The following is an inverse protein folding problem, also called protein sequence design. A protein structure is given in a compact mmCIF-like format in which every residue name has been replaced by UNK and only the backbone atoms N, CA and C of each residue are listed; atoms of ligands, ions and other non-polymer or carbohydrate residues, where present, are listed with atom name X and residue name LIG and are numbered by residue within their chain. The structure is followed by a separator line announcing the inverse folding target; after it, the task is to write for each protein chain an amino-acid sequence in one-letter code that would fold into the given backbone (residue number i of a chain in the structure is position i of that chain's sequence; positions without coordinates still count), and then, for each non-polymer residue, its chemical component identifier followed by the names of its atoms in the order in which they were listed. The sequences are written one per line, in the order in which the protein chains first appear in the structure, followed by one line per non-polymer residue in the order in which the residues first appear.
data_IF_539456331424
#
_entry.id   IF_539456331424
#
_cell.length_a   1.000
_cell.length_b   1.000
_cell.length_c   1.000
_cell.angle_alpha   90.00
_cell.angle_beta   90.00
_cell.angle_gamma   90.00
#
_symmetry.space_group_name_H-M   'P 1'
#
loop_
_entity.id
_entity.type
_entity.pdbx_description
1 polymer ?
#
# COMPACT_ATOMS: atom_id res chain seq x y z
N UNK A 1 4.51 9.88 15.90
CA UNK A 1 4.46 10.73 16.76
C UNK A 1 4.70 10.91 18.64
N UNK A 2 4.66 9.90 19.36
CA UNK A 2 5.16 10.49 20.31
C UNK A 2 6.31 10.24 20.74
N UNK A 3 7.02 9.54 19.74
CA UNK A 3 8.78 9.62 19.70
C UNK A 3 9.20 10.95 19.63
N UNK A 4 8.94 11.47 18.13
CA UNK A 4 8.88 13.00 17.61
C UNK A 4 8.86 14.31 18.68
N UNK A 5 8.10 13.91 19.85
CA UNK A 5 7.60 14.66 20.56
C UNK A 5 8.05 14.63 21.78
N UNK A 6 8.99 13.89 22.42
CA UNK A 6 10.14 13.67 23.11
C UNK A 6 11.23 14.42 22.69
N UNK A 7 11.08 13.89 21.22
CA UNK A 7 12.55 14.77 20.68
C UNK A 7 12.48 16.46 20.78
N UNK A 8 11.49 16.77 20.36
CA UNK A 8 10.63 18.48 20.72
C UNK A 8 10.90 19.40 22.22
N UNK A 9 11.05 17.96 23.15
CA UNK A 9 11.19 19.02 24.65
C UNK A 9 12.68 19.28 24.71
N UNK A 10 13.65 18.47 23.71
CA UNK A 10 15.26 18.36 24.18
C UNK A 10 15.34 19.52 22.59
N UNK A 11 15.15 18.83 21.55
CA UNK A 11 15.71 19.65 20.17
C UNK A 11 15.06 20.98 19.62
N UNK A 12 16.17 22.05 19.81
CA UNK A 12 15.72 23.27 19.56
C UNK A 12 15.21 23.66 18.17
N UNK A 13 15.59 22.95 17.66
CA UNK A 13 15.41 22.83 15.58
C UNK A 13 14.25 23.00 15.90
N UNK A 14 13.68 21.50 16.02
CA UNK A 14 11.90 20.83 16.12
C UNK A 14 11.10 22.24 17.12
N UNK A 15 12.07 22.71 18.24
CA UNK A 15 10.57 23.83 18.09
C UNK A 15 10.83 24.95 17.52
N UNK A 16 12.05 25.39 17.10
CA UNK A 16 11.85 26.01 16.49
C UNK A 16 11.10 26.35 14.99
N UNK A 17 11.01 24.98 13.85
CA UNK A 17 10.58 24.44 13.12
C UNK A 17 8.54 24.58 13.37
N UNK A 18 8.51 24.35 14.85
CA UNK A 18 6.78 24.07 14.83
C UNK A 18 6.68 26.03 15.79
N UNK A 19 7.79 26.78 15.21
CA UNK A 19 7.61 28.36 16.16
C UNK A 19 7.04 28.02 17.53
N UNK A 20 7.51 27.63 18.07
CA UNK A 20 7.50 27.08 19.81
C UNK A 20 8.62 28.00 20.07
N UNK A 21 8.56 28.85 21.47
CA UNK A 21 9.12 29.54 22.43
C UNK A 21 10.32 28.29 23.11
N UNK A 22 11.55 28.66 23.48
CA UNK A 22 12.25 27.66 24.69
C UNK A 22 11.40 27.19 26.06
N UNK A 23 10.49 28.11 26.20
CA UNK A 23 9.59 27.83 27.21
C UNK A 23 7.98 27.46 27.07
N UNK A 24 8.06 27.33 25.53
CA UNK A 24 6.52 27.26 24.99
C UNK A 24 6.39 25.85 25.36
N UNK A 25 5.21 25.69 25.94
CA UNK A 25 4.82 23.98 26.53
C UNK A 25 4.02 23.26 24.96
N UNK A 26 5.16 21.94 25.15
CA UNK A 26 4.92 21.29 23.92
C UNK A 26 3.52 20.55 23.49
N UNK A 27 2.55 20.41 22.82
CA UNK A 27 1.36 20.08 22.89
C UNK A 27 1.44 18.71 23.06
N UNK A 28 0.24 17.87 23.60
CA UNK A 28 -0.26 16.69 23.82
C UNK A 28 0.56 15.72 22.41
N UNK A 29 0.45 14.51 22.06
CA UNK A 29 0.87 13.50 21.06
C UNK A 29 -0.99 13.41 20.48
N UNK A 30 -1.85 13.39 20.86
CA UNK A 30 -2.72 13.28 20.04
C UNK A 30 -3.36 14.86 19.23
N UNK A 31 -2.69 15.67 20.09
CA UNK A 31 -2.82 17.22 19.30
C UNK A 31 -2.72 17.05 17.95
N UNK A 32 -1.29 16.82 17.11
CA UNK A 32 -1.14 16.47 16.15
C UNK A 32 -1.71 15.79 15.08
N UNK A 33 -1.99 14.79 15.68
CA UNK A 33 -3.33 13.50 14.98
C UNK A 33 -3.91 13.84 14.90
N UNK A 34 -4.60 14.62 15.57
CA UNK A 34 -6.25 15.25 15.27
C UNK A 34 -5.74 16.05 14.58
N UNK A 35 -4.99 17.13 14.43
CA UNK A 35 -4.45 18.37 13.84
C UNK A 35 -3.89 17.96 12.17
N UNK A 36 -3.62 16.91 11.88
CA UNK A 36 -3.45 16.37 10.88
C UNK A 36 -4.36 15.57 9.92
N UNK A 37 -5.19 14.86 10.98
CA UNK A 37 -6.62 14.12 9.92
C UNK A 37 -7.88 15.85 10.01
N UNK A 38 -7.50 17.07 10.31
CA UNK A 38 -8.66 17.70 10.30
C UNK A 38 -8.11 18.54 9.31
N UNK A 39 -6.71 19.13 8.71
CA UNK A 39 -6.24 19.74 7.76
C UNK A 39 -5.92 18.82 6.75
N UNK A 40 -5.84 17.66 6.46
CA UNK A 40 -5.57 17.18 5.50
C UNK A 40 -7.01 16.25 5.16
N UNK A 41 -8.00 16.27 5.89
CA UNK A 41 -9.54 16.04 5.52
C UNK A 41 -9.79 16.05 4.17
N UNK A 42 -9.53 17.33 3.49
CA UNK A 42 -9.63 17.47 2.06
C UNK A 42 -8.48 16.96 1.16
N UNK A 43 -8.37 15.33 0.57
CA UNK A 43 -7.67 14.80 0.12
C UNK A 43 -7.37 15.29 -1.23
N UNK A 44 -8.47 16.47 -2.12
CA UNK A 44 -7.91 16.78 -3.22
C UNK A 44 -6.83 17.81 -3.23
N UNK A 45 -6.46 18.23 -2.35
CA UNK A 45 -5.32 19.11 -2.77
C UNK A 45 -3.98 18.85 -2.67
N UNK A 46 -3.88 17.47 -1.59
CA UNK A 46 -2.86 16.72 -1.68
C UNK A 46 -2.62 15.69 -2.76
N UNK A 47 -3.82 15.06 -3.42
CA UNK A 47 -3.77 13.97 -4.77
C UNK A 47 -3.52 15.00 -5.66
N UNK A 48 -4.04 16.59 -5.63
CA UNK A 48 -3.45 17.31 -7.57
C UNK A 48 -1.85 17.58 -6.93
N UNK A 49 -1.54 17.65 -5.59
CA UNK A 49 0.20 18.38 -5.57
C UNK A 49 0.58 17.04 -5.77
N UNK A 50 0.90 15.44 -5.41
CA UNK A 50 1.20 14.14 -5.69
C UNK A 50 1.18 14.00 -7.31
N UNK A 51 -0.25 14.09 -7.56
CA UNK A 51 0.06 13.65 -9.21
C UNK A 51 0.68 14.89 -10.29
N UNK A 52 0.56 15.81 -9.82
CA UNK A 52 1.73 16.89 -10.74
C UNK A 52 2.58 16.23 -10.73
N UNK A 53 3.26 15.77 -9.31
CA UNK A 53 4.72 15.64 -8.91
C UNK A 53 4.91 14.46 -9.63
N UNK A 54 3.97 13.55 -9.53
CA UNK A 54 4.15 12.58 -10.36
C UNK A 54 4.65 12.51 -12.16
N UNK A 55 3.57 13.63 -13.05
CA UNK A 55 3.62 14.06 -13.54
C UNK A 55 4.94 14.34 -13.93
N UNK A 56 5.50 15.04 -13.14
CA UNK A 56 7.37 15.80 -13.30
C UNK A 56 7.92 14.30 -13.31
N UNK A 57 7.93 13.91 -12.66
CA UNK A 57 8.93 12.38 -12.32
C UNK A 57 8.56 11.76 -13.64
N UNK A 58 7.71 11.45 -13.75
CA UNK A 58 7.42 10.45 -15.15
C UNK A 58 7.94 11.44 -16.68
N UNK A 59 7.61 12.62 -16.79
CA UNK A 59 8.01 13.29 -17.61
C UNK A 59 9.95 13.51 -17.71
N UNK A 60 10.77 14.05 -16.54
CA UNK A 60 11.66 13.18 -16.32
C UNK A 60 12.33 12.32 -16.82
N UNK A 61 11.71 11.27 -17.18
CA UNK A 61 11.81 10.01 -16.97
C UNK A 61 12.62 9.29 -15.94
N UNK A 62 11.85 9.74 -14.44
CA UNK A 62 12.63 8.94 -13.46
C UNK A 62 11.94 7.83 -13.24
N UNK A 63 10.76 7.81 -13.60
CA UNK A 63 9.37 6.58 -13.23
C UNK A 63 9.25 6.08 -14.85
N UNK A 64 9.75 4.58 -15.07
CA UNK A 64 9.34 3.90 -15.79
C UNK A 64 7.61 3.10 -15.57
N UNK A 65 6.88 3.76 -16.50
CA UNK A 65 5.25 3.17 -16.26
C UNK A 65 4.79 1.60 -16.52
N UNK A 66 5.97 0.66 -17.18
CA UNK A 66 6.05 -0.28 -17.64
C UNK A 66 6.08 -1.49 -16.55
N UNK A 67 6.53 -1.04 -15.33
CA UNK A 67 6.66 -2.27 -14.46
C UNK A 67 6.13 -1.76 -13.04
N UNK A 68 4.95 -1.85 -12.73
CA UNK A 68 4.40 -1.40 -11.27
C UNK A 68 5.17 -2.42 -10.20
N UNK A 69 5.50 -2.00 -9.33
CA UNK A 69 5.96 -3.52 -8.72
C UNK A 69 5.24 -2.72 -6.96
N UNK A 70 4.12 -3.89 -6.67
CA UNK A 70 3.54 -3.84 -5.68
C UNK A 70 4.43 -4.15 -4.85
N UNK A 71 4.98 -3.74 -3.78
CA UNK A 71 5.27 -4.30 -2.43
C UNK A 71 4.23 -4.78 -1.81
N UNK A 72 4.00 -5.70 -1.77
CA UNK A 72 3.12 -6.34 -0.93
C UNK A 72 3.04 -6.64 1.06
N UNK A 73 3.50 -5.50 1.62
CA UNK A 73 2.84 -5.53 2.69
C UNK A 73 1.83 -5.67 3.06
N UNK A 74 1.58 -7.21 3.70
CA UNK A 74 -0.03 -7.09 4.13
C UNK A 74 -0.63 -6.45 5.42
N UNK A 75 -1.44 -5.49 5.41
CA UNK A 75 -1.45 -4.63 6.20
C UNK A 75 -2.31 -6.03 7.00
N UNK A 76 -2.52 -5.69 8.63
CA UNK A 76 -3.64 -6.98 9.48
C UNK A 76 -5.16 -6.17 9.00
N UNK A 77 -6.11 -6.61 8.27
CA UNK A 77 -7.36 -5.88 8.83
C UNK A 77 -7.96 -6.10 10.07
N UNK A 78 -8.66 -5.17 10.62
CA UNK A 78 -9.10 -5.48 11.86
C UNK A 78 -10.66 -6.06 12.11
N UNK A 79 -10.21 -7.39 11.25
CA UNK A 79 -11.54 -8.50 11.04
C UNK A 79 -11.21 -9.57 12.18
N UNK A 80 -12.44 -10.11 12.40
CA UNK A 80 -12.33 -11.40 13.34
C UNK A 80 -12.64 -12.41 12.77
N UNK A 81 -11.50 -13.42 12.72
CA UNK A 81 -10.94 -14.59 11.45
C UNK A 81 -11.99 -15.46 11.67
N UNK A 82 -13.10 -15.39 12.95
CA UNK A 82 -14.01 -16.67 12.91
C UNK A 82 -15.70 -16.34 12.66
N UNK A 83 -15.54 -14.90 12.04
CA UNK A 83 -17.03 -14.36 11.58
C UNK A 83 -16.67 -14.45 10.06
N UNK A 84 -16.49 -15.40 8.83
CA UNK A 84 -16.84 -15.52 7.81
C UNK A 84 -17.65 -16.48 7.15
N UNK A 85 -18.03 -15.98 5.71
CA UNK A 85 -18.91 -16.88 4.99
C UNK A 85 -18.07 -17.42 3.81
N UNK A 86 -18.51 -18.76 3.43
CA UNK A 86 -17.68 -18.99 2.34
C UNK A 86 -18.48 -19.02 0.94
N UNK A 87 -17.86 -17.97 0.43
CA UNK A 87 -18.64 -17.58 -0.84
C UNK A 87 -17.98 -18.19 -2.01
N UNK A 88 -18.19 -18.63 -3.34
CA UNK A 88 -18.06 -19.01 -4.52
C UNK A 88 -17.61 -17.87 -5.46
N UNK A 89 -16.40 -17.38 -5.73
CA UNK A 89 -15.94 -16.22 -6.05
C UNK A 89 -14.90 -16.34 -7.77
N UNK A 90 -15.35 -15.69 -8.41
CA UNK A 90 -14.57 -15.98 -9.66
C UNK A 90 -13.24 -15.80 -9.63
N UNK A 91 -12.59 -16.86 -10.09
CA UNK A 91 -10.64 -16.62 -9.99
C UNK A 91 -10.60 -14.58 -10.76
N UNK A 92 -10.55 -14.06 -9.53
CA UNK A 92 -10.04 -12.69 -10.05
C UNK A 92 -8.74 -12.71 -10.97
N UNK A 93 -9.16 -12.09 -12.02
CA UNK A 93 -7.67 -11.62 -13.22
C UNK A 93 -7.07 -11.25 -12.41
N UNK A 94 -5.84 -11.55 -12.23
CA UNK A 94 -4.28 -11.15 -11.43
C UNK A 94 -4.10 -9.65 -12.80
N UNK A 95 -4.02 -8.50 -12.59
CA UNK A 95 -4.42 -7.34 -13.42
C UNK A 95 -2.71 -7.41 -14.18
N UNK A 96 -2.13 -8.00 -14.05
CA UNK A 96 -0.97 -8.12 -14.46
C UNK A 96 -0.86 -9.65 -15.17
N UNK A 97 -1.63 -10.70 -15.62
CA UNK A 97 -1.41 -11.92 -15.32
C UNK A 97 -0.54 -12.43 -16.97
N UNK A 98 -1.44 -11.20 -17.68
CA UNK A 98 -0.53 -11.17 -19.23
C UNK A 98 0.54 -10.63 -19.58
N UNK A 99 0.55 -9.78 -19.02
CA UNK A 99 2.17 -8.71 -18.83
C UNK A 99 3.43 -10.22 -18.27
N UNK A 100 2.82 -10.38 -16.91
CA UNK A 100 3.83 -11.39 -16.88
C UNK A 100 4.38 -13.16 -17.29
N UNK A 101 2.83 -13.56 -18.15
CA UNK A 101 3.33 -14.48 -19.04
C UNK A 101 4.19 -14.18 -20.13
N UNK A 102 3.91 -13.33 -21.07
CA UNK A 102 4.76 -12.29 -21.66
C UNK A 102 5.98 -12.02 -21.31
N UNK A 103 6.30 -11.36 -19.98
CA UNK A 103 7.82 -11.42 -19.36
C UNK A 103 8.45 -12.58 -19.70
N UNK A 104 7.85 -14.29 -18.62
CA UNK A 104 8.12 -15.16 -18.64
C UNK A 104 8.74 -16.38 -20.23
N UNK A 105 7.44 -15.99 -21.35
CA UNK A 105 7.60 -16.49 -22.47
C UNK A 105 9.20 -15.83 -22.90
N UNK A 106 9.63 -14.48 -22.76
CA UNK A 106 10.81 -13.93 -23.90
C UNK A 106 12.21 -14.27 -23.10
N UNK A 107 12.02 -14.64 -21.28
CA UNK A 107 12.89 -15.04 -20.59
C UNK A 107 13.19 -16.66 -21.11
N UNK A 108 12.44 -17.05 -21.43
CA UNK A 108 12.08 -18.90 -21.64
C UNK A 108 13.41 -18.90 -23.35
N UNK A 109 12.44 -18.45 -24.04
CA UNK A 109 13.22 -17.95 -25.55
C UNK A 109 14.32 -17.79 -25.36
N UNK A 110 14.97 -16.70 -24.79
CA UNK A 110 16.03 -16.34 -24.31
C UNK A 110 16.85 -17.27 -23.93
N UNK A 111 16.56 -18.21 -22.81
CA UNK A 111 17.10 -19.77 -22.51
C UNK A 111 17.07 -20.59 -22.78
N UNK A 112 16.05 -20.58 -24.21
CA UNK A 112 16.41 -21.98 -24.93
C UNK A 112 15.28 -23.04 -24.76
N UNK A 113 14.58 -22.47 -23.73
CA UNK A 113 13.02 -23.38 -23.19
C UNK A 113 11.98 -23.27 -23.59
N UNK A 114 11.23 -24.29 -23.80
CA UNK A 114 9.64 -24.46 -24.39
C UNK A 114 8.79 -23.88 -23.69
N UNK A 115 7.97 -23.01 -24.31
CA UNK A 115 6.75 -22.04 -23.81
C UNK A 115 5.73 -22.78 -23.02
N UNK A 116 5.18 -22.17 -21.63
CA UNK A 116 4.41 -22.65 -20.80
C UNK A 116 3.52 -23.03 -21.43
N UNK A 117 2.39 -24.07 -21.21
CA UNK A 117 0.76 -24.51 -21.78
C UNK A 117 0.26 -22.97 -21.62
N UNK A 118 -0.78 -23.00 -22.11
CA UNK A 118 -1.81 -21.97 -21.34
C UNK A 118 -2.58 -22.53 -20.63
N UNK A 119 -2.73 -21.78 -19.38
CA UNK A 119 -3.02 -21.86 -18.33
C UNK A 119 -4.67 -21.79 -18.56
N UNK A 120 -5.10 -23.05 -17.39
CA UNK A 120 -6.70 -23.51 -18.02
C UNK A 120 -7.61 -22.10 -17.51
N UNK A 121 -8.78 -21.82 -17.69
CA UNK A 121 -9.44 -21.10 -17.41
C UNK A 121 -9.63 -21.86 -15.50
N UNK A 122 -9.56 -20.59 -15.17
CA UNK A 122 -9.43 -21.19 -13.38
C UNK A 122 -10.59 -21.25 -12.97
N UNK A 123 -11.64 -22.76 -12.65
CA UNK A 123 -12.90 -23.07 -11.94
C UNK A 123 -12.83 -21.60 -10.96
N UNK A 124 -14.23 -20.97 -10.47
CA UNK A 124 -14.51 -20.55 -9.59
C UNK A 124 -13.54 -21.30 -8.28
N UNK A 125 -13.50 -20.55 -7.12
CA UNK A 125 -12.89 -20.84 -6.03
C UNK A 125 -13.40 -20.50 -4.94
N UNK A 126 -14.08 -21.62 -3.88
CA UNK A 126 -14.54 -21.53 -2.30
C UNK A 126 -13.32 -20.81 -1.50
N UNK A 127 -13.74 -19.42 -1.53
CA UNK A 127 -12.82 -18.69 -0.60
C UNK A 127 -14.03 -17.89 0.80
N UNK A 128 -12.62 -17.85 1.71
CA UNK A 128 -13.39 -17.54 2.65
C UNK A 128 -13.58 -16.23 3.24
N UNK A 129 -14.41 -15.45 3.04
CA UNK A 129 -15.20 -13.83 3.24
C UNK A 129 -15.69 -13.38 4.42
N UNK A 130 -15.03 -12.32 4.93
CA UNK A 130 -14.84 -11.62 6.26
C UNK A 130 -16.84 -11.09 6.09
N UNK A 131 -17.38 -11.48 7.02
CA UNK A 131 -18.88 -10.59 7.47
C UNK A 131 -18.81 -8.86 7.83
N UNK A 132 -16.84 -8.60 8.05
CA UNK A 132 -17.10 -7.35 8.74
C UNK A 132 -16.20 -6.37 7.20
N UNK A 133 -15.35 -7.39 6.84
CA UNK A 133 -14.45 -6.53 5.34
C UNK A 133 -14.28 -7.50 4.54
N UNK A 134 -15.55 -7.78 3.58
CA UNK A 134 -15.20 -8.76 2.55
C UNK A 134 -14.20 -8.60 1.28
N UNK A 135 -13.39 -6.97 1.51
CA UNK A 135 -12.12 -6.88 0.45
C UNK A 135 -10.93 -7.44 1.48
N UNK A 136 -11.05 -7.85 2.57
CA UNK A 136 -9.71 -8.55 3.46
C UNK A 136 -9.48 -10.34 2.73
N UNK A 137 -8.49 -10.57 2.42
CA UNK A 137 -8.13 -11.22 2.10
C UNK A 137 -7.63 -12.32 3.42
N UNK A 138 -7.72 -13.70 3.27
CA UNK A 138 -6.94 -14.30 4.21
C UNK A 138 -5.62 -15.06 4.02
N UNK A 139 -4.46 -14.43 4.51
CA UNK A 139 -3.34 -14.64 4.93
C UNK A 139 -2.36 -15.92 5.65
N UNK A 140 -1.90 -17.22 5.19
CA UNK A 140 -1.35 -17.81 6.28
C UNK A 140 0.03 -17.80 6.46
N UNK A 141 0.82 -16.54 7.35
CA UNK A 141 2.31 -16.10 7.57
C UNK A 141 2.86 -17.95 7.32
N UNK A 142 3.31 -18.44 6.60
CA UNK A 142 4.38 -19.69 6.81
C UNK A 142 5.72 -19.53 8.18
N UNK A 143 5.64 -20.28 8.92
CA UNK A 143 6.22 -20.01 9.55
C UNK A 143 7.71 -20.56 9.18
N UNK A 144 8.98 -20.02 9.49
CA UNK A 144 10.53 -20.16 8.76
C UNK A 144 10.83 -21.29 10.14
#
# INVERSE_FOLDING_TARGET
MRQTIKEIDVNVAYRWFLGLTLEGKVPHFMTYGKNYSRRFQDKQVIEAIFFHILGLCLNAGLIDPTEIFVGGNPIKAAVNHHKYINQEVEAQAKFMSAQLERGIAKDREKQGKKLLGLAKEKEPISKKISTTDPDSGWFHKGEQ
#
